data_IF_019119890627
#
_entry.id   IF_019119890627
#
_cell.length_a   1.000
_cell.length_b   1.000
_cell.length_c   1.000
_cell.angle_alpha   90.00
_cell.angle_beta   90.00
_cell.angle_gamma   90.00
#
_symmetry.space_group_name_H-M   'P 1'
#
loop_
_entity.id
_entity.type
_entity.pdbx_description
1 polymer ?
#
# COMPACT_ATOMS: atom_id res chain seq x y z
N UNK A 1 -37.06 -35.12 37.33
CA UNK A 1 -35.59 -36.35 37.29
C UNK A 1 -35.29 -37.02 38.61
N UNK A 2 -34.75 -37.93 38.42
CA UNK A 2 -34.85 -38.81 39.66
C UNK A 2 -33.45 -38.53 40.07
N UNK A 3 -32.92 -38.40 41.57
CA UNK A 3 -31.84 -38.41 41.54
C UNK A 3 -30.51 -39.64 41.96
N UNK A 4 -29.98 -39.30 41.51
CA UNK A 4 -28.72 -40.59 41.41
C UNK A 4 -27.91 -40.10 42.61
N UNK A 5 -27.04 -40.77 43.14
CA UNK A 5 -26.27 -41.21 44.63
C UNK A 5 -24.60 -40.52 43.70
N UNK A 6 -24.54 -39.28 43.86
CA UNK A 6 -22.89 -38.88 43.61
C UNK A 6 -21.76 -38.24 44.48
N UNK A 7 -20.73 -38.98 44.39
CA UNK A 7 -19.45 -38.95 45.62
C UNK A 7 -17.99 -38.10 44.58
N UNK A 8 -17.51 -37.19 45.35
CA UNK A 8 -16.25 -36.81 44.91
C UNK A 8 -15.56 -37.42 45.62
N UNK A 9 -14.63 -38.36 44.90
CA UNK A 9 -13.09 -39.13 45.37
C UNK A 9 -12.16 -38.13 46.16
N UNK A 10 -11.55 -38.50 47.11
CA UNK A 10 -10.54 -38.22 48.29
C UNK A 10 -9.80 -38.05 46.75
N UNK A 11 -9.23 -38.51 45.76
CA UNK A 11 -8.44 -38.45 44.74
C UNK A 11 -8.61 -37.08 43.90
N UNK A 12 -9.84 -37.12 43.50
CA UNK A 12 -10.79 -35.97 43.18
C UNK A 12 -10.33 -34.78 43.60
N UNK A 13 -10.94 -34.70 44.93
CA UNK A 13 -10.79 -33.36 46.23
C UNK A 13 -8.95 -32.87 46.07
N UNK A 14 -8.82 -33.95 46.03
CA UNK A 14 -6.38 -34.00 46.06
C UNK A 14 -6.55 -32.82 44.70
N UNK A 15 -6.69 -33.35 43.49
CA UNK A 15 -6.52 -32.95 42.34
C UNK A 15 -7.15 -31.62 42.39
N UNK A 16 -8.06 -31.02 42.82
CA UNK A 16 -9.08 -29.58 42.97
C UNK A 16 -8.06 -29.32 43.75
N UNK A 17 -7.23 -29.57 44.78
CA UNK A 17 -6.52 -29.18 45.73
C UNK A 17 -5.62 -28.46 45.15
N UNK A 18 -4.76 -29.01 44.51
CA UNK A 18 -3.64 -29.01 43.68
C UNK A 18 -3.71 -28.10 42.77
N UNK A 19 -4.61 -28.26 41.93
CA UNK A 19 -5.16 -27.39 41.14
C UNK A 19 -5.08 -25.82 41.39
N UNK A 20 -5.99 -26.28 42.20
CA UNK A 20 -6.23 -24.66 42.63
C UNK A 20 -4.72 -23.58 43.33
N UNK A 21 -4.11 -24.56 43.87
CA UNK A 21 -2.61 -23.93 44.56
C UNK A 21 -1.48 -23.80 43.19
N UNK A 22 -1.71 -24.51 42.36
CA UNK A 22 -0.97 -24.57 41.20
C UNK A 22 -1.32 -23.39 40.05
N UNK A 23 -2.68 -22.82 40.12
CA UNK A 23 -3.58 -22.06 39.48
C UNK A 23 -3.44 -22.85 37.94
N UNK A 24 -3.86 -24.15 38.00
CA UNK A 24 -4.08 -25.12 36.94
C UNK A 24 -5.40 -24.84 36.84
N UNK A 25 -6.24 -25.26 35.32
CA UNK A 25 -7.61 -26.11 35.41
C UNK A 25 -7.35 -27.98 35.92
N UNK A 26 -8.74 -28.32 35.72
CA UNK A 26 -9.12 -29.47 36.00
C UNK A 26 -10.11 -29.76 35.16
N UNK A 27 -10.05 -30.56 34.66
CA UNK A 27 -10.95 -31.19 33.79
C UNK A 27 -11.15 -32.36 33.66
N UNK A 28 -12.22 -33.07 33.71
CA UNK A 28 -13.37 -34.50 33.59
C UNK A 28 -12.59 -34.71 31.91
N UNK A 29 -12.56 -35.84 31.66
CA UNK A 29 -12.28 -35.59 29.95
C UNK A 29 -13.02 -37.38 29.44
N UNK A 30 -12.60 -38.30 30.32
CA UNK A 30 -13.73 -39.44 29.78
C UNK A 30 -14.56 -40.36 31.20
N UNK A 31 -15.69 -40.67 30.90
CA UNK A 31 -16.28 -41.76 31.94
C UNK A 31 -16.16 -43.34 31.48
N UNK A 32 -16.02 -44.52 33.17
CA UNK A 32 -15.85 -45.86 32.31
C UNK A 32 -17.15 -45.72 33.37
N UNK A 33 -18.11 -47.24 32.66
CA UNK A 33 -19.34 -47.62 33.40
C UNK A 33 -18.65 -48.77 33.30
N UNK A 34 -19.47 -49.50 34.65
CA UNK A 34 -19.40 -50.42 35.16
C UNK A 34 -21.02 -51.25 35.24
N UNK A 35 -20.84 -52.63 35.64
CA UNK A 35 -22.00 -53.27 35.84
C UNK A 35 -22.16 -54.26 36.86
N UNK A 36 -20.99 -54.00 37.84
CA UNK A 36 -21.29 -54.59 39.29
C UNK A 36 -22.01 -53.34 39.87
N UNK A 37 -22.58 -54.24 40.91
CA UNK A 37 -23.35 -53.56 42.20
C UNK A 37 -22.17 -53.06 43.27
N UNK A 38 -21.86 -52.03 43.49
CA UNK A 38 -20.35 -51.17 44.58
C UNK A 38 -21.36 -51.10 45.93
N UNK A 39 -22.60 -51.03 45.76
CA UNK A 39 -23.21 -50.79 47.16
C UNK A 39 -23.22 -49.08 47.67
N UNK A 40 -23.14 -48.57 48.62
CA UNK A 40 -23.10 -47.69 48.93
C UNK A 40 -21.50 -46.74 48.82
N UNK A 41 -21.89 -45.30 47.83
CA UNK A 41 -20.92 -44.96 47.10
C UNK A 41 -20.08 -43.95 48.48
N UNK A 42 -19.14 -43.63 48.83
CA UNK A 42 -18.18 -43.07 49.66
C UNK A 42 -16.73 -42.28 49.07
N UNK A 43 -16.31 -41.25 49.87
CA UNK A 43 -15.23 -40.32 48.98
C UNK A 43 -14.11 -41.05 49.16
N UNK A 44 -13.81 -42.24 49.62
CA UNK A 44 -12.73 -43.16 49.88
C UNK A 44 -12.68 -44.60 48.62
N UNK A 45 -13.38 -44.27 47.59
CA UNK A 45 -13.36 -45.35 46.87
C UNK A 45 -12.22 -44.78 45.68
N UNK A 46 -11.41 -46.04 45.61
CA UNK A 46 -10.15 -45.75 44.03
C UNK A 46 -10.67 -47.04 43.17
N UNK A 47 -9.63 -46.46 42.36
CA UNK A 47 -9.95 -46.84 40.81
C UNK A 47 -10.08 -48.57 40.85
N UNK A 48 -9.64 -49.42 41.80
CA UNK A 48 -9.40 -50.16 41.51
C UNK A 48 -11.02 -51.47 42.02
N UNK A 49 -11.69 -50.53 42.58
CA UNK A 49 -13.40 -51.19 43.13
C UNK A 49 -14.18 -50.55 42.21
N UNK A 50 -13.85 -50.09 40.99
CA UNK A 50 -14.51 -50.06 39.51
C UNK A 50 -14.12 -51.64 39.06
N UNK A 51 -14.18 -52.80 39.18
CA UNK A 51 -14.07 -53.69 38.39
C UNK A 51 -15.68 -53.44 37.72
N UNK A 52 -15.10 -54.27 36.84
CA UNK A 52 -16.27 -54.96 35.55
C UNK A 52 -16.81 -53.73 35.12
N UNK A 53 -15.94 -52.98 34.75
CA UNK A 53 -15.81 -51.64 33.32
C UNK A 53 -16.17 -52.79 32.00
N UNK A 54 -17.14 -52.15 31.28
CA UNK A 54 -17.61 -52.54 30.02
C UNK A 54 -17.84 -51.34 28.98
N UNK A 55 -17.42 -50.52 29.41
CA UNK A 55 -17.36 -49.23 28.92
C UNK A 55 -16.72 -47.47 28.85
N UNK A 56 -15.93 -47.32 28.02
CA UNK A 56 -15.43 -45.66 28.79
C UNK A 56 -15.39 -44.73 26.98
N UNK A 57 -15.83 -44.27 27.49
CA UNK A 57 -16.10 -42.78 26.23
C UNK A 57 -15.49 -41.48 26.57
N UNK A 58 -15.10 -40.49 25.77
CA UNK A 58 -14.66 -39.36 25.71
C UNK A 58 -15.59 -38.40 26.15
N UNK A 59 -15.71 -37.51 26.57
CA UNK A 59 -16.50 -36.16 26.91
C UNK A 59 -16.65 -35.36 26.26
N UNK A 60 -17.24 -34.96 24.98
CA UNK A 60 -16.59 -34.16 23.95
C UNK A 60 -17.41 -32.98 23.77
N UNK A 61 -18.09 -32.61 24.90
CA UNK A 61 -18.60 -31.47 25.13
C UNK A 61 -18.69 -30.86 26.35
N UNK A 62 -18.88 -29.43 26.96
CA UNK A 62 -19.11 -29.28 28.52
C UNK A 62 -20.15 -27.55 27.85
N UNK A 63 -21.43 -27.71 28.29
CA UNK A 63 -22.46 -26.98 28.21
C UNK A 63 -22.20 -25.92 29.36
N UNK A 64 -21.91 -24.73 29.72
CA UNK A 64 -21.83 -23.95 31.12
C UNK A 64 -23.25 -23.61 31.68
N UNK A 65 -24.28 -23.88 32.01
CA UNK A 65 -25.69 -23.71 32.34
C UNK A 65 -25.66 -22.71 33.75
N UNK A 66 -24.75 -22.15 34.36
CA UNK A 66 -24.04 -21.02 35.06
C UNK A 66 -22.87 -20.90 36.23
N UNK A 67 -22.39 -19.73 36.35
CA UNK A 67 -21.46 -19.73 36.88
C UNK A 67 -20.44 -20.87 37.81
N UNK A 68 -21.30 -21.78 38.32
CA UNK A 68 -21.32 -22.48 39.11
C UNK A 68 -21.75 -24.25 38.90
N UNK A 69 -22.34 -24.22 37.57
CA UNK A 69 -22.99 -25.54 37.04
C UNK A 69 -22.34 -25.78 35.73
N UNK A 70 -21.27 -26.83 35.52
CA UNK A 70 -21.07 -27.09 34.00
C UNK A 70 -22.11 -28.29 33.38
N UNK A 71 -22.46 -28.79 32.59
CA UNK A 71 -23.55 -29.53 32.15
C UNK A 71 -22.55 -30.55 30.41
N UNK A 72 -22.11 -31.47 30.81
CA UNK A 72 -21.74 -32.64 30.08
C UNK A 72 -22.75 -33.71 29.57
N UNK A 73 -22.82 -34.38 28.44
CA UNK A 73 -23.85 -35.06 28.04
C UNK A 73 -22.57 -36.69 28.03
N UNK A 74 -23.28 -37.99 28.91
CA UNK A 74 -22.80 -39.05 28.78
C UNK A 74 -23.87 -39.92 27.50
N UNK A 75 -23.06 -40.67 26.14
CA UNK A 75 -23.35 -41.42 25.83
C UNK A 75 -22.91 -42.47 25.56
N UNK A 76 -23.68 -43.13 25.52
CA UNK A 76 -23.65 -44.95 25.24
C UNK A 76 -24.44 -45.79 24.08
N UNK A 77 -24.09 -45.57 22.36
CA UNK A 77 -24.57 -46.03 21.85
C UNK A 77 -24.93 -47.50 21.73
N UNK A 78 -26.09 -48.00 21.41
CA UNK A 78 -26.63 -48.77 21.37
C UNK A 78 -25.88 -50.33 21.15
N UNK A 79 -24.82 -50.00 20.12
CA UNK A 79 -24.10 -50.99 19.99
C UNK A 79 -22.88 -51.40 20.54
N UNK A 80 -22.85 -50.35 21.63
CA UNK A 80 -21.85 -50.37 23.06
C UNK A 80 -22.45 -51.09 24.27
N UNK A 81 -24.07 -50.81 24.07
CA UNK A 81 -24.73 -50.76 25.32
C UNK A 81 -25.18 -52.27 25.74
N UNK A 82 -24.20 -53.16 25.85
CA UNK A 82 -23.58 -54.58 25.96
C UNK A 82 -24.32 -54.97 27.91
N UNK A 83 -24.19 -54.16 28.38
CA UNK A 83 -24.33 -54.28 29.89
C UNK A 83 -25.37 -53.10 30.68
N UNK A 84 -25.52 -53.84 32.13
CA UNK A 84 -26.24 -52.70 32.64
C UNK A 84 -25.23 -51.52 33.24
N UNK A 85 -25.58 -50.42 33.24
CA UNK A 85 -25.09 -49.29 33.55
C UNK A 85 -24.80 -49.01 35.29
N UNK A 86 -24.67 -50.11 35.74
CA UNK A 86 -24.73 -49.24 37.32
C UNK A 86 -23.78 -48.89 37.94
N UNK A 87 -22.69 -48.30 37.66
CA UNK A 87 -21.66 -47.72 38.27
C UNK A 87 -20.83 -46.32 37.01
N UNK A 88 -20.91 -45.20 37.47
CA UNK A 88 -20.29 -44.54 36.06
C UNK A 88 -19.00 -43.99 37.06
N UNK A 89 -18.03 -43.80 36.64
CA UNK A 89 -16.64 -43.25 36.82
C UNK A 89 -16.35 -42.32 36.12
N UNK A 90 -16.28 -40.95 36.61
CA UNK A 90 -15.66 -39.97 36.09
C UNK A 90 -14.06 -39.67 35.88
N UNK A 91 -13.66 -39.69 35.09
CA UNK A 91 -11.88 -39.59 35.29
C UNK A 91 -11.17 -38.56 34.43
N UNK A 92 -10.09 -37.55 34.88
CA UNK A 92 -9.10 -36.73 34.44
C UNK A 92 -7.93 -37.40 33.54
N UNK A 93 -7.66 -36.31 32.80
CA UNK A 93 -6.67 -36.98 32.05
C UNK A 93 -5.62 -37.67 32.40
N UNK A 94 -5.18 -37.46 33.81
CA UNK A 94 -3.95 -38.06 34.02
C UNK A 94 -4.48 -39.29 34.97
N UNK A 95 -5.77 -39.91 34.54
CA UNK A 95 -6.72 -41.02 35.17
C UNK A 95 -7.21 -41.28 36.20
N UNK A 96 -7.08 -39.99 36.72
CA UNK A 96 -7.57 -39.87 38.14
C UNK A 96 -8.81 -39.74 37.89
N UNK A 97 -9.48 -41.12 38.98
CA UNK A 97 -10.60 -40.86 39.41
C UNK A 97 -11.46 -40.15 40.08
N UNK A 98 -11.92 -38.76 39.80
CA UNK A 98 -12.71 -37.32 40.19
C UNK A 98 -13.97 -38.02 41.21
N UNK A 99 -14.57 -38.87 40.14
CA UNK A 99 -15.78 -38.80 40.92
C UNK A 99 -16.74 -39.99 40.26
N UNK A 100 -17.86 -40.61 41.66
CA UNK A 100 -18.46 -41.45 41.25
C UNK A 100 -20.12 -41.79 41.68
N UNK A 101 -20.72 -42.03 40.64
CA UNK A 101 -22.34 -42.03 40.49
C UNK A 101 -22.78 -43.17 39.66
N UNK A 102 -24.09 -43.17 40.92
CA UNK A 102 -24.70 -44.58 40.69
C UNK A 102 -25.97 -43.73 40.62
N UNK A 103 -26.38 -44.24 39.40
CA UNK A 103 -28.15 -43.57 39.08
C UNK A 103 -29.09 -44.28 39.85
N UNK A 104 -30.25 -43.68 39.74
CA UNK A 104 -31.49 -44.16 40.55
C UNK A 104 -31.91 -45.66 40.11
N UNK A 105 -31.46 -45.81 39.06
CA UNK A 105 -31.80 -47.28 38.55
C UNK A 105 -31.11 -47.98 37.81
N UNK A 106 -30.85 -49.19 37.72
CA UNK A 106 -29.59 -49.42 36.79
C UNK A 106 -30.48 -49.23 35.23
N UNK A 107 -29.09 -49.12 34.12
CA UNK A 107 -29.55 -48.50 33.19
C UNK A 107 -29.93 -50.13 32.09
N UNK A 108 -30.68 -50.50 31.61
CA UNK A 108 -30.37 -51.36 31.00
C UNK A 108 -30.02 -51.80 29.51
N UNK A 109 -28.94 -53.07 29.20
CA UNK A 109 -28.69 -53.00 27.83
C UNK A 109 -29.43 -53.54 26.60
N UNK A 110 -29.11 -52.77 25.25
CA UNK A 110 -29.54 -52.57 23.94
C UNK A 110 -30.66 -51.50 23.49
N UNK A 111 -30.09 -50.86 24.51
CA UNK A 111 -30.93 -49.15 24.20
C UNK A 111 -29.90 -48.16 24.25
N UNK A 112 -30.04 -47.46 23.57
CA UNK A 112 -28.72 -46.02 23.77
C UNK A 112 -28.73 -44.89 24.95
N UNK A 113 -27.71 -45.25 25.61
CA UNK A 113 -27.85 -44.77 27.04
C UNK A 113 -27.67 -43.18 27.05
N UNK A 114 -27.96 -42.23 27.07
CA UNK A 114 -27.74 -40.89 27.10
C UNK A 114 -27.84 -40.34 29.06
N UNK A 115 -27.08 -39.45 29.42
CA UNK A 115 -27.35 -38.62 30.30
C UNK A 115 -26.87 -37.88 30.47
N UNK A 116 -27.21 -36.90 30.91
CA UNK A 116 -26.91 -35.15 31.13
C UNK A 116 -27.08 -34.80 32.72
N UNK A 117 -25.13 -34.99 32.77
CA UNK A 117 -24.38 -34.94 34.09
C UNK A 117 -24.50 -33.56 34.14
N UNK A 118 -25.13 -32.90 35.25
CA UNK A 118 -24.76 -31.34 35.77
C UNK A 118 -23.79 -31.68 36.79
N UNK A 119 -22.97 -31.27 36.63
CA UNK A 119 -22.16 -30.74 37.99
C UNK A 119 -22.20 -29.51 38.94
N UNK A 120 -22.38 -29.50 39.90
CA UNK A 120 -22.22 -27.83 40.38
C UNK A 120 -21.30 -28.09 41.51
N UNK A 121 -20.03 -27.16 41.54
CA UNK A 121 -19.09 -27.13 42.16
C UNK A 121 -19.12 -26.25 43.67
N UNK A 122 -20.76 -26.50 44.12
CA UNK A 122 -21.19 -25.81 45.30
C UNK A 122 -21.68 -26.85 46.11
N UNK A 123 -22.09 -27.59 45.81
CA UNK A 123 -23.19 -28.54 46.11
C UNK A 123 -22.48 -30.24 46.05
N UNK A 124 -21.80 -30.65 47.04
CA UNK A 124 -20.75 -32.09 46.70
C UNK A 124 -21.74 -33.06 46.89
N UNK A 125 -23.15 -32.78 48.20
CA UNK A 125 -24.02 -34.42 47.78
C UNK A 125 -24.96 -34.43 46.53
N UNK A 126 -24.87 -33.59 45.58
CA UNK A 126 -25.74 -33.61 44.69
C UNK A 126 -24.91 -33.31 42.78
N UNK A 127 -23.52 -33.78 42.96
CA UNK A 127 -22.55 -33.46 41.93
C UNK A 127 -22.64 -34.07 40.57
N UNK A 128 -23.94 -34.79 40.18
CA UNK A 128 -24.09 -35.18 39.26
C UNK A 128 -25.62 -36.21 39.33
N UNK A 129 -26.70 -35.13 38.64
CA UNK A 129 -27.95 -35.66 38.58
C UNK A 129 -27.97 -36.75 37.37
N UNK A 130 -29.13 -37.23 37.11
CA UNK A 130 -29.41 -37.89 35.59
C UNK A 130 -30.82 -37.91 35.40
N UNK A 131 -30.97 -37.55 34.40
CA UNK A 131 -32.32 -37.42 33.39
C UNK A 131 -31.88 -38.32 32.11
N UNK A 132 -32.74 -39.25 32.04
CA UNK A 132 -33.20 -40.01 30.74
C UNK A 132 -34.05 -39.16 29.53
N UNK A 133 -33.32 -39.20 28.33
CA UNK A 133 -33.66 -38.55 27.95
C UNK A 133 -34.69 -39.33 26.45
N UNK A 134 -35.94 -39.18 26.23
CA UNK A 134 -36.50 -39.96 25.39
C UNK A 134 -36.27 -40.06 24.10
N UNK A 135 -36.27 -41.05 23.13
CA UNK A 135 -35.68 -40.93 21.66
C UNK A 135 -36.44 -39.65 20.94
N UNK A 136 -37.76 -39.61 21.08
CA UNK A 136 -38.60 -38.67 20.46
C UNK A 136 -38.07 -36.68 20.90
N UNK A 137 -37.71 -36.91 22.05
CA UNK A 137 -36.90 -35.19 22.52
C UNK A 137 -36.08 -35.23 21.89
N UNK A 138 -35.21 -35.98 21.43
CA UNK A 138 -34.01 -35.74 21.07
C UNK A 138 -33.42 -35.29 19.38
N UNK A 139 -34.60 -35.90 18.30
CA UNK A 139 -34.59 -35.61 17.21
C UNK A 139 -34.97 -34.05 16.94
N UNK A 140 -35.84 -33.51 17.86
CA UNK A 140 -36.02 -32.19 18.19
C UNK A 140 -34.64 -31.26 18.51
N UNK A 141 -34.49 -31.80 19.32
CA UNK A 141 -32.97 -30.89 19.71
C UNK A 141 -32.08 -31.39 19.61
N UNK A 142 -31.71 -32.64 19.00
CA UNK A 142 -30.73 -32.70 17.77
C UNK A 142 -30.78 -31.49 16.68
N UNK A 143 -32.02 -31.51 15.95
CA UNK A 143 -32.09 -30.71 15.02
C UNK A 143 -31.96 -29.16 15.20
N UNK A 144 -32.43 -28.49 16.63
CA UNK A 144 -31.87 -27.15 17.50
C UNK A 144 -30.62 -27.48 18.09
N UNK A 145 -29.68 -28.57 18.10
CA UNK A 145 -28.35 -28.18 18.25
C UNK A 145 -27.63 -27.80 17.27
N UNK A 146 -28.15 -28.77 16.05
CA UNK A 146 -27.64 -29.11 15.08
C UNK A 146 -27.58 -27.21 14.24
N UNK A 147 -28.81 -27.10 14.27
CA UNK A 147 -28.89 -25.84 14.04
C UNK A 147 -28.11 -24.47 14.65
N UNK A 148 -27.94 -24.66 16.26
CA UNK A 148 -27.40 -24.14 16.86
C UNK A 148 -26.26 -24.08 16.86
N UNK A 149 -25.25 -25.60 16.54
CA UNK A 149 -23.96 -25.44 15.88
C UNK A 149 -23.72 -24.86 14.60
N UNK A 150 -24.56 -25.15 13.86
CA UNK A 150 -24.11 -24.40 12.39
C UNK A 150 -24.07 -23.05 12.29
N UNK A 151 -25.39 -22.35 13.54
CA UNK A 151 -25.34 -21.07 13.11
C UNK A 151 -24.19 -20.60 14.25
N UNK A 152 -23.54 -21.13 15.39
CA UNK A 152 -22.61 -20.87 16.23
C UNK A 152 -21.24 -20.64 15.46
N UNK A 153 -21.04 -22.07 14.55
CA UNK A 153 -19.60 -21.92 13.37
C UNK A 153 -19.96 -20.57 12.55
N UNK A 154 -20.83 -20.57 12.12
CA UNK A 154 -21.29 -19.12 11.24
C UNK A 154 -21.48 -18.02 11.79
N UNK A 155 -21.38 -17.77 13.23
CA UNK A 155 -21.34 -16.80 13.86
C UNK A 155 -19.38 -16.61 14.31
N UNK A 156 -18.95 -17.91 14.42
CA UNK A 156 -17.67 -17.70 14.74
C UNK A 156 -16.69 -17.16 13.23
N UNK A 157 -17.41 -17.95 12.25
CA UNK A 157 -16.65 -17.69 11.10
C UNK A 157 -17.03 -15.95 10.63
N UNK A 158 -18.24 -15.46 10.86
CA UNK A 158 -18.76 -13.89 11.03
C UNK A 158 -17.62 -13.27 11.73
N UNK A 159 -17.93 -14.21 13.13
CA UNK A 159 -16.33 -12.75 14.23
C UNK A 159 -15.38 -12.85 13.61
N UNK A 160 -14.42 -13.74 12.94
CA UNK A 160 -13.60 -13.90 12.49
C UNK A 160 -13.20 -13.01 11.16
N UNK A 161 -13.94 -12.82 10.21
CA UNK A 161 -14.36 -11.85 9.45
C UNK A 161 -14.65 -10.88 9.64
N UNK A 162 -15.14 -10.19 11.22
CA UNK A 162 -15.45 -9.04 11.62
C UNK A 162 -14.11 -8.46 12.21
N UNK A 163 -13.26 -9.64 13.18
CA UNK A 163 -11.93 -9.36 13.54
C UNK A 163 -11.04 -8.73 12.40
N UNK A 164 -11.01 -9.66 10.86
CA UNK A 164 -9.71 -9.26 9.44
C UNK A 164 -10.77 -7.91 9.07
N UNK A 165 -11.90 -7.78 8.81
CA UNK A 165 -12.38 -6.64 8.39
C UNK A 165 -12.38 -4.88 9.63
N UNK A 166 -11.88 -5.31 11.09
CA UNK A 166 -11.48 -4.28 12.10
C UNK A 166 -10.53 -3.89 11.78
N UNK A 167 -9.26 -5.00 11.71
CA UNK A 167 -8.00 -5.11 11.26
C UNK A 167 -7.78 -4.09 9.66
N UNK A 168 -8.16 -4.81 9.01
CA UNK A 168 -8.34 -3.84 7.66
C UNK A 168 -9.00 -2.24 7.84
N UNK A 169 -9.73 -2.08 8.16
CA UNK A 169 -10.39 -0.67 8.50
C UNK A 169 -9.63 0.25 9.49
N UNK A 170 -8.54 -0.37 9.87
CA UNK A 170 -7.97 0.31 11.24
C UNK A 170 -6.10 0.49 10.10
N UNK A 171 -5.89 -0.60 9.44
CA UNK A 171 -4.92 -0.39 8.32
C UNK A 171 -5.36 0.65 7.12
N UNK A 172 -6.38 0.97 6.60
CA UNK A 172 -7.41 1.27 5.72
C UNK A 172 -6.84 3.46 6.45
N UNK A 173 -7.18 3.62 7.58
CA UNK A 173 -7.28 4.83 8.39
C UNK A 173 -5.68 5.05 8.43
N UNK A 174 -4.72 4.37 8.73
CA UNK A 174 -3.42 4.54 8.72
C UNK A 174 -2.64 4.46 7.44
N UNK A 175 -3.41 4.12 6.35
CA UNK A 175 -2.97 4.71 5.18
C UNK A 175 -3.32 5.84 4.86
N UNK A 176 -4.89 5.94 5.12
CA UNK A 176 -5.25 7.58 4.72
C UNK A 176 -4.54 8.27 5.01
N UNK A 177 -4.24 8.58 6.63
CA UNK A 177 -3.64 9.18 7.64
C UNK A 177 -1.73 9.73 7.01
N UNK A 178 -1.33 8.63 6.63
CA UNK A 178 0.08 8.39 5.80
C UNK A 178 -0.02 9.05 4.70
N UNK A 179 -1.08 9.03 3.89
CA UNK A 179 -1.51 9.82 2.60
C UNK A 179 -1.39 10.97 2.68
N UNK A 180 -2.66 11.41 3.98
CA UNK A 180 -3.21 12.66 4.05
C UNK A 180 -1.37 13.75 4.50
N UNK A 181 -0.59 12.84 5.59
CA UNK A 181 0.95 13.59 5.43
C UNK A 181 1.55 13.63 4.26
N UNK A 182 1.76 13.06 3.48
CA UNK A 182 2.29 12.87 2.60
C UNK A 182 2.14 14.17 1.86
N UNK A 183 0.56 14.48 1.62
CA UNK A 183 0.44 15.15 0.83
C UNK A 183 0.43 16.37 1.01
N UNK A 184 0.54 17.06 2.34
CA UNK A 184 0.44 17.98 3.21
C UNK A 184 1.55 18.41 3.10
N UNK A 185 3.11 17.75 2.70
CA UNK A 185 4.57 17.56 2.98
C UNK A 185 5.05 17.92 1.42
N UNK A 186 4.14 17.29 0.18
CA UNK A 186 3.86 17.99 -0.86
C UNK A 186 3.67 19.12 -1.16
N UNK A 187 2.58 19.35 -0.82
CA UNK A 187 1.94 20.87 -1.10
C UNK A 187 2.78 21.87 0.04
N UNK A 188 3.55 21.66 0.49
CA UNK A 188 4.31 22.39 1.70
C UNK A 188 5.59 22.72 0.50
N UNK A 189 5.99 21.48 0.14
CA UNK A 189 7.33 21.46 -0.86
C UNK A 189 7.15 22.37 -2.65
N UNK A 190 5.81 22.15 -2.77
CA UNK A 190 5.35 22.73 -4.25
C UNK A 190 5.01 24.57 -3.35
N UNK A 191 4.30 24.84 -2.72
CA UNK A 191 4.92 26.02 -2.14
C UNK A 191 6.58 26.43 -2.16
N UNK A 192 7.04 26.06 -1.47
CA UNK A 192 8.21 26.26 -1.19
C UNK A 192 9.14 26.47 -3.02
N UNK A 193 8.79 25.41 -3.64
CA UNK A 193 9.34 26.03 -4.97
C UNK A 193 8.50 27.03 -5.81
N UNK A 194 7.82 27.39 -5.51
CA UNK A 194 6.67 28.38 -6.25
C UNK A 194 7.59 29.68 -6.01
N UNK A 195 7.73 29.78 -4.46
CA UNK A 195 8.57 30.88 -3.80
C UNK A 195 9.81 31.30 -4.51
N UNK A 196 10.59 29.97 -4.36
CA UNK A 196 12.01 30.03 -5.25
C UNK A 196 12.21 30.40 -6.38
N UNK A 197 10.64 30.02 -7.51
CA UNK A 197 11.03 30.74 -8.97
C UNK A 197 10.27 31.98 -9.04
N UNK A 198 9.29 32.19 -8.46
CA UNK A 198 8.99 33.21 -8.19
C UNK A 198 10.34 34.57 -7.97
N UNK A 199 11.21 34.08 -6.86
CA UNK A 199 12.40 34.83 -6.47
C UNK A 199 13.54 34.85 -7.79
N UNK A 200 13.77 33.73 -8.36
CA UNK A 200 14.24 33.22 -9.57
C UNK A 200 13.95 34.35 -10.99
N UNK A 201 12.52 34.37 -10.96
CA UNK A 201 12.20 34.99 -11.90
C UNK A 201 12.32 36.79 -11.91
N UNK A 202 11.88 37.22 -10.66
CA UNK A 202 13.01 38.57 -10.21
C UNK A 202 13.67 38.20 -10.26
N UNK A 203 14.92 37.87 -10.11
CA UNK A 203 16.35 37.96 -10.34
C UNK A 203 16.89 37.77 -11.84
N UNK A 204 16.06 37.12 -12.84
CA UNK A 204 16.30 37.38 -14.26
C UNK A 204 15.91 38.60 -14.88
N UNK A 205 15.13 39.12 -14.51
CA UNK A 205 14.03 40.29 -14.55
C UNK A 205 14.90 41.48 -14.10
N UNK A 206 15.97 41.67 -12.85
CA UNK A 206 17.04 42.44 -12.57
C UNK A 206 18.06 42.26 -13.85
N UNK A 207 18.33 41.05 -13.87
CA UNK A 207 19.99 40.77 -14.40
C UNK A 207 19.97 41.06 -15.90
N UNK A 208 18.48 40.71 -17.16
CA UNK A 208 17.99 41.34 -17.71
C UNK A 208 17.87 42.59 -18.30
N UNK A 209 17.50 43.39 -16.97
CA UNK A 209 17.10 45.09 -17.26
C UNK A 209 18.61 45.37 -17.23
N UNK A 210 19.54 44.93 -16.24
CA UNK A 210 21.19 45.41 -16.28
C UNK A 210 21.47 45.10 -17.59
N UNK A 211 21.87 43.90 -18.36
CA UNK A 211 21.98 43.39 -19.30
C UNK A 211 21.83 44.56 -20.19
N UNK A 212 20.53 44.83 -20.14
CA UNK A 212 19.85 45.93 -21.51
C UNK A 212 20.08 47.38 -21.09
N UNK A 213 20.64 47.71 -20.20
CA UNK A 213 21.19 48.62 -19.92
C UNK A 213 22.70 48.93 -20.15
N UNK A 214 23.26 47.62 -20.27
CA UNK A 214 24.83 47.49 -20.55
C UNK A 214 25.31 47.34 -21.93
N UNK A 215 23.82 46.46 -22.43
CA UNK A 215 23.92 46.28 -24.29
C UNK A 215 23.63 48.15 -25.05
N UNK A 216 22.78 49.07 -24.33
CA UNK A 216 22.66 50.01 -24.85
C UNK A 216 23.76 50.86 -24.06
N UNK A 217 24.35 51.15 -22.96
CA UNK A 217 25.70 51.64 -23.11
C UNK A 217 26.66 51.61 -24.09
N UNK A 218 27.10 50.10 -24.29
CA UNK A 218 27.87 49.81 -25.38
C UNK A 218 27.40 50.37 -26.81
N UNK A 219 26.11 49.74 -27.24
CA UNK A 219 25.72 50.20 -28.40
C UNK A 219 26.01 51.55 -29.08
N UNK A 220 25.56 52.76 -27.56
CA UNK A 220 25.96 54.48 -28.10
C UNK A 220 27.49 53.79 -28.19
N UNK A 221 28.47 53.62 -27.12
CA UNK A 221 29.88 53.39 -27.33
C UNK A 221 30.27 53.29 -29.11
N UNK A 222 29.80 51.84 -29.25
CA UNK A 222 29.82 51.40 -30.38
C UNK A 222 29.46 51.88 -31.55
N UNK A 223 28.31 52.61 -31.38
CA UNK A 223 27.37 53.54 -32.35
C UNK A 223 28.59 54.72 -32.82
N UNK A 224 29.39 55.56 -31.60
CA UNK A 224 29.87 56.42 -31.62
C UNK A 224 31.73 56.26 -32.37
N UNK A 225 31.86 54.95 -32.48
CA UNK A 225 33.26 54.46 -32.55
C UNK A 225 33.27 54.92 -34.24
N UNK A 226 32.27 54.25 -35.11
CA UNK A 226 32.12 54.46 -36.36
C UNK A 226 32.38 56.10 -36.73
N UNK A 227 31.46 57.50 -35.87
CA UNK A 227 31.38 58.79 -36.19
C UNK A 227 33.17 59.13 -35.91
N UNK A 228 33.51 58.70 -34.29
CA UNK A 228 35.18 59.22 -34.03
C UNK A 228 35.85 58.20 -35.02
N UNK A 229 35.65 57.38 -35.94
CA UNK A 229 36.66 56.86 -36.77
C UNK A 229 37.02 57.08 -37.94
N UNK A 230 35.31 58.09 -38.59
CA UNK A 230 35.49 58.93 -39.55
C UNK A 230 35.70 60.14 -39.26
N UNK A 231 35.40 60.95 -38.07
CA UNK A 231 35.97 62.20 -38.13
C UNK A 231 38.02 62.19 -37.71
N UNK A 232 38.16 60.59 -36.99
CA UNK A 232 39.74 60.61 -37.37
C UNK A 232 40.27 60.78 -38.50
N UNK A 233 40.11 59.74 -39.71
CA UNK A 233 40.06 59.60 -40.60
C UNK A 233 40.13 60.56 -41.54
N UNK A 234 39.08 61.66 -41.39
CA UNK A 234 39.07 62.94 -42.15
C UNK A 234 39.69 64.07 -41.47
N UNK A 235 40.16 64.10 -40.48
CA UNK A 235 41.31 64.96 -39.68
C UNK A 235 42.47 64.78 -40.21
N UNK A 236 42.90 63.27 -40.21
CA UNK A 236 44.02 62.37 -40.99
C UNK A 236 43.96 62.87 -42.59
N UNK A 237 42.94 62.75 -43.28
CA UNK A 237 42.94 63.14 -44.33
C UNK A 237 43.15 64.52 -45.21
N UNK A 238 42.90 65.67 -44.27
CA UNK A 238 43.12 67.03 -44.24
C UNK A 238 44.26 67.07 -43.68
N UNK A 239 45.47 66.57 -43.42
CA UNK A 239 46.56 66.39 -43.04
C UNK A 239 47.12 67.24 -43.83
N UNK A 240 48.21 68.17 -43.98
CA UNK A 240 48.93 68.56 -45.32
C UNK A 240 50.08 67.88 -45.14
N UNK A 241 50.57 67.11 -43.96
CA UNK A 241 52.32 66.58 -43.58
C UNK A 241 52.13 64.60 -43.49
N UNK A 242 50.74 64.63 -44.21
CA UNK A 242 50.20 63.01 -44.56
C UNK A 242 50.78 62.37 -45.52
N UNK A 243 51.87 61.63 -45.88
CA UNK A 243 52.01 60.95 -47.08
C UNK A 243 50.52 60.26 -47.51
N UNK A 244 50.42 60.86 -49.04
CA UNK A 244 48.79 60.16 -49.76
C UNK A 244 49.00 58.64 -50.12
N UNK A 245 49.99 57.57 -49.92
CA UNK A 245 49.68 56.61 -50.16
C UNK A 245 49.38 55.82 -48.67
N UNK A 246 49.83 56.46 -47.69
CA UNK A 246 49.32 56.14 -46.10
C UNK A 246 47.65 56.41 -46.47
N UNK A 247 46.90 57.79 -46.77
CA UNK A 247 45.57 57.80 -46.81
C UNK A 247 45.03 57.20 -47.43
N UNK A 248 45.30 56.62 -48.63
CA UNK A 248 44.73 55.70 -49.23
C UNK A 248 44.08 54.21 -48.32
N UNK A 249 45.65 53.95 -47.79
CA UNK A 249 45.55 52.30 -47.23
C UNK A 249 44.92 52.42 -46.48
N UNK A 250 43.99 53.68 -45.05
CA UNK A 250 43.51 54.24 -44.01
C UNK A 250 41.93 54.15 -44.90
N UNK A 251 41.56 54.63 -45.73
CA UNK A 251 40.16 54.68 -45.84
C UNK A 251 40.03 53.60 -46.54
N UNK A 252 40.61 52.54 -47.21
CA UNK A 252 40.06 50.64 -47.74
C UNK A 252 39.89 49.98 -46.64
N UNK A 253 41.40 50.36 -45.39
CA UNK A 253 40.39 49.67 -43.95
C UNK A 253 39.23 50.18 -43.21
N UNK A 254 38.98 51.12 -43.17
CA UNK A 254 37.43 51.92 -42.73
C UNK A 254 36.33 51.26 -43.47
N UNK A 255 36.30 51.06 -44.77
CA UNK A 255 35.59 50.48 -45.49
C UNK A 255 35.09 48.98 -45.10
N UNK A 256 36.23 48.32 -44.62
CA UNK A 256 36.65 46.77 -44.50
C UNK A 256 35.68 46.45 -42.90
N UNK A 257 35.69 47.53 -41.81
CA UNK A 257 35.74 47.36 -40.46
C UNK A 257 33.73 47.89 -40.85
N UNK A 258 33.38 48.58 -41.67
CA UNK A 258 32.26 48.90 -41.63
C UNK A 258 31.01 47.64 -41.99
N UNK A 259 31.91 46.69 -42.80
CA UNK A 259 31.33 45.47 -42.83
C UNK A 259 30.79 44.40 -42.07
N UNK A 260 32.33 44.56 -41.31
CA UNK A 260 32.03 43.69 -40.41
C UNK A 260 31.12 43.18 -38.89
N UNK A 261 30.54 44.72 -38.88
CA UNK A 261 29.76 45.10 -37.77
C UNK A 261 28.03 44.53 -38.08
N UNK A 262 27.95 44.42 -38.91
CA UNK A 262 26.48 43.74 -39.75
C UNK A 262 26.48 42.76 -40.30
N UNK A 263 26.03 41.81 -38.92
CA UNK A 263 26.05 40.13 -39.17
C UNK A 263 24.52 39.97 -38.24
N UNK A 264 23.18 40.00 -39.31
CA UNK A 264 22.21 39.80 -39.17
C UNK A 264 21.75 38.28 -38.22
N UNK A 265 20.55 38.91 -37.02
CA UNK A 265 20.36 37.51 -36.68
C UNK A 265 19.69 36.54 -37.60
N UNK A 266 18.94 36.79 -38.82
CA UNK A 266 18.39 36.02 -39.32
C UNK A 266 19.08 34.41 -40.24
N UNK A 267 20.50 34.67 -39.81
CA UNK A 267 21.35 33.56 -40.23
C UNK A 267 21.62 32.59 -38.49
N UNK A 268 22.03 31.21 -39.02
CA UNK A 268 22.10 30.19 -38.48
C UNK A 268 23.61 30.81 -37.67
N UNK A 269 23.47 31.12 -36.09
CA UNK A 269 24.31 31.36 -35.24
C UNK A 269 24.32 30.41 -33.86
N UNK A 270 26.11 30.26 -33.97
CA UNK A 270 26.42 29.52 -32.52
C UNK A 270 26.97 30.59 -31.48
N UNK A 271 26.79 30.16 -30.26
CA UNK A 271 28.03 30.84 -29.13
C UNK A 271 28.53 29.68 -28.10
N UNK A 272 29.56 29.65 -27.40
CA UNK A 272 29.71 28.35 -26.54
C UNK A 272 30.03 28.99 -25.07
N UNK A 273 29.50 28.60 -23.92
CA UNK A 273 29.91 29.57 -23.03
C UNK A 273 29.90 27.80 -21.88
N UNK A 274 30.92 28.21 -21.56
CA UNK A 274 31.81 26.78 -20.98
C UNK A 274 32.21 25.78 -21.69
N UNK A 275 31.44 24.83 -21.32
CA UNK A 275 31.07 23.14 -21.88
C UNK A 275 29.75 23.44 -22.84
N UNK A 276 29.14 24.83 -22.22
CA UNK A 276 27.62 24.48 -23.06
C UNK A 276 27.75 24.83 -24.28
N UNK A 277 27.05 24.44 -25.62
CA UNK A 277 26.87 24.74 -26.62
C UNK A 277 25.57 25.86 -27.03
N UNK A 278 25.45 26.37 -27.53
CA UNK A 278 24.18 27.08 -27.69
C UNK A 278 23.49 27.66 -29.18
N UNK A 279 23.22 27.50 -29.85
CA UNK A 279 22.87 27.58 -30.99
C UNK A 279 21.47 28.22 -31.77
N UNK A 280 21.30 28.91 -32.56
CA UNK A 280 19.75 29.27 -33.37
C UNK A 280 19.49 29.36 -34.42
N UNK A 281 18.79 29.45 -34.64
CA UNK A 281 17.91 30.03 -36.50
C UNK A 281 16.85 29.92 -36.59
N UNK A 282 16.42 29.89 -38.23
CA UNK A 282 15.48 29.83 -38.35
C UNK A 282 14.93 28.73 -39.56
N UNK A 283 13.68 27.51 -40.03
CA UNK A 283 13.49 27.23 -40.95
C UNK A 283 12.44 27.46 -41.43
N UNK A 284 12.04 27.54 -42.33
CA UNK A 284 10.37 27.42 -43.33
C UNK A 284 9.84 26.22 -43.39
N UNK A 285 8.79 25.52 -43.30
CA UNK A 285 7.98 24.53 -43.59
C UNK A 285 8.21 23.54 -45.24
N UNK A 286 8.58 22.59 -45.37
CA UNK A 286 9.00 22.23 -46.56
C UNK A 286 7.62 22.03 -47.24
N UNK A 287 6.54 22.41 -47.17
CA UNK A 287 5.03 21.69 -47.74
C UNK A 287 4.36 20.11 -47.16
N UNK A 288 5.24 19.80 -46.71
CA UNK A 288 5.07 18.25 -46.25
C UNK A 288 4.60 18.22 -44.69
N UNK A 289 4.75 18.90 -43.70
CA UNK A 289 4.08 19.00 -42.60
C UNK A 289 5.61 19.00 -41.74
N UNK A 290 6.62 19.67 -41.94
CA UNK A 290 7.88 19.66 -41.17
C UNK A 290 9.33 20.50 -42.03
N UNK A 291 9.95 20.23 -41.26
CA UNK A 291 11.02 20.80 -41.66
C UNK A 291 12.32 20.17 -41.35
N UNK A 292 13.80 19.73 -41.57
CA UNK A 292 14.77 19.43 -41.27
C UNK A 292 16.29 20.40 -41.00
N UNK A 293 16.62 20.59 -39.79
CA UNK A 293 17.76 21.38 -39.44
C UNK A 293 19.17 20.94 -39.26
N UNK A 294 19.98 20.73 -39.91
CA UNK A 294 21.82 20.32 -39.55
C UNK A 294 22.03 21.51 -38.50
N UNK A 295 22.35 21.44 -37.59
CA UNK A 295 23.04 22.33 -36.85
C UNK A 295 24.89 22.80 -37.40
N UNK A 296 24.22 24.32 -37.20
CA UNK A 296 25.82 24.75 -37.45
C UNK A 296 27.15 24.09 -36.83
N UNK A 297 26.87 23.37 -35.61
CA UNK A 297 28.03 22.76 -34.85
C UNK A 297 27.36 21.25 -34.49
N UNK A 298 28.21 19.99 -34.55
CA UNK A 298 27.53 18.79 -33.80
C UNK A 298 27.20 18.74 -32.22
N UNK A 299 26.83 18.95 -31.34
CA UNK A 299 26.68 17.86 -29.90
C UNK A 299 27.68 17.08 -29.79
N UNK A 300 28.18 16.75 -28.67
CA UNK A 300 29.11 15.85 -28.33
C UNK A 300 28.66 15.33 -27.25
N UNK A 301 27.36 15.17 -26.46
CA UNK A 301 26.76 14.40 -25.22
C UNK A 301 24.95 14.57 -25.21
N UNK A 302 24.44 15.91 -25.51
CA UNK A 302 22.84 16.10 -25.62
C UNK A 302 22.99 17.49 -26.23
N UNK A 303 21.61 17.60 -26.31
CA UNK A 303 20.93 18.60 -27.17
C UNK A 303 19.56 18.49 -26.83
N UNK A 304 18.72 19.70 -26.05
CA UNK A 304 17.64 20.14 -25.73
C UNK A 304 17.22 21.83 -27.03
N UNK A 305 16.30 21.04 -27.37
CA UNK A 305 15.58 22.08 -28.39
C UNK A 305 14.72 22.91 -28.28
N UNK A 306 14.34 24.08 -28.26
CA UNK A 306 12.99 24.43 -28.21
C UNK A 306 12.54 25.40 -29.53
N UNK A 307 11.21 25.67 -29.47
CA UNK A 307 10.80 26.10 -30.59
C UNK A 307 9.74 26.44 -30.72
N UNK A 308 9.61 27.47 -31.43
CA UNK A 308 8.76 28.84 -31.39
C UNK A 308 8.35 28.71 -33.13
N UNK A 309 7.09 29.21 -33.49
CA UNK A 309 6.67 29.31 -34.99
C UNK A 309 6.05 30.79 -34.81
N UNK A 310 6.07 31.29 -36.64
CA UNK A 310 5.68 32.38 -36.70
C UNK A 310 4.06 32.30 -36.92
N UNK A 311 3.18 32.97 -36.06
CA UNK A 311 2.09 32.95 -36.54
C UNK A 311 1.35 34.28 -37.74
N UNK A 312 1.90 33.52 -38.31
CA UNK A 312 1.44 34.15 -39.95
C UNK A 312 0.60 33.53 -40.66
N UNK A 313 -0.73 34.39 -40.44
CA UNK A 313 -2.18 33.66 -41.40
C UNK A 313 -2.81 32.14 -41.63
N UNK A 314 -1.97 31.61 -41.00
CA UNK A 314 -2.05 30.04 -40.83
C UNK A 314 -3.15 29.51 -39.72
N UNK A 315 -4.05 28.52 -40.44
CA UNK A 315 -4.92 27.68 -39.18
C UNK A 315 -3.87 27.86 -37.75
N UNK A 316 -4.94 27.23 -37.04
CA UNK A 316 -4.22 26.62 -35.37
C UNK A 316 -2.62 25.12 -35.37
N UNK A 317 -1.86 26.00 -35.61
CA UNK A 317 -1.23 24.14 -35.59
C UNK A 317 -0.12 24.05 -34.47
N UNK A 318 0.41 22.76 -34.43
CA UNK A 318 1.81 22.51 -33.60
C UNK A 318 2.74 22.23 -34.00
N UNK A 319 3.73 22.70 -33.40
CA UNK A 319 5.12 22.44 -33.56
C UNK A 319 5.97 21.67 -32.76
N UNK A 320 6.59 21.00 -33.32
CA UNK A 320 7.12 19.58 -32.08
C UNK A 320 8.49 19.05 -32.80
N UNK A 321 9.39 18.55 -32.08
CA UNK A 321 10.58 17.49 -32.59
C UNK A 321 9.92 16.64 -33.01
N UNK A 322 10.18 16.18 -34.33
CA UNK A 322 9.99 14.93 -34.94
C UNK A 322 11.08 13.55 -34.48
N UNK A 323 12.53 14.08 -34.99
CA UNK A 323 13.43 13.28 -34.82
C UNK A 323 14.65 14.04 -34.50
N UNK A 324 15.42 13.50 -33.27
CA UNK A 324 16.49 14.47 -32.53
C UNK A 324 17.65 13.43 -32.76
N UNK A 325 18.64 14.46 -32.99
CA UNK A 325 20.38 14.03 -33.15
C UNK A 325 21.10 14.52 -32.67
N UNK A 326 22.77 14.71 -32.39
CA UNK A 326 23.11 15.20 -32.57
C UNK A 326 23.74 16.31 -33.47
N UNK A 327 23.49 15.48 -34.15
CA UNK A 327 24.03 16.51 -35.75
C UNK A 327 22.88 17.29 -36.66
N UNK A 328 21.46 16.92 -36.03
CA UNK A 328 20.41 17.37 -36.42
C UNK A 328 19.22 17.19 -36.05
N UNK A 329 18.47 18.04 -35.94
CA UNK A 329 17.10 18.43 -36.10
C UNK A 329 15.80 17.88 -36.96
N UNK A 330 15.00 17.18 -36.69
CA UNK A 330 13.85 17.53 -37.50
C UNK A 330 12.56 17.49 -36.94
N UNK A 331 11.87 18.94 -37.00
CA UNK A 331 10.55 19.22 -36.95
C UNK A 331 9.26 19.04 -37.73
N UNK A 332 8.57 18.62 -36.95
CA UNK A 332 7.00 18.44 -37.65
C UNK A 332 6.06 19.54 -37.08
N UNK A 333 5.01 20.12 -38.25
CA UNK A 333 4.13 20.99 -38.22
C UNK A 333 2.87 20.05 -38.68
N UNK A 334 1.89 20.59 -37.56
CA UNK A 334 0.71 19.64 -37.86
C UNK A 334 -0.93 20.47 -37.69
N UNK A 335 -1.71 20.39 -38.29
CA UNK A 335 -2.73 21.27 -38.12
C UNK A 335 -3.54 20.77 -36.72
N UNK A 336 -4.43 21.34 -36.15
CA UNK A 336 -4.89 21.49 -35.10
C UNK A 336 -5.62 20.15 -34.69
N UNK A 337 -6.55 19.25 -36.28
CA UNK A 337 -6.55 18.28 -36.07
C UNK A 337 -5.83 16.98 -35.94
N UNK A 338 -4.61 17.13 -36.07
CA UNK A 338 -2.90 15.92 -36.51
C UNK A 338 -2.79 16.02 -37.49
N UNK A 339 -3.34 16.58 -38.85
CA UNK A 339 -2.99 16.06 -40.10
C UNK A 339 -1.44 17.20 -40.30
N UNK A 340 -0.41 16.40 -41.15
CA UNK A 340 0.59 17.54 -41.60
C UNK A 340 0.10 18.77 -42.28
N UNK A 341 0.52 19.69 -41.63
CA UNK A 341 0.03 21.41 -42.19
C UNK A 341 1.15 21.56 -43.46
N UNK A 342 0.59 21.55 -44.53
CA UNK A 342 1.05 21.92 -45.89
C UNK A 342 1.54 22.91 -45.84
N UNK A 343 1.30 24.57 -45.41
CA UNK A 343 1.41 25.70 -45.36
C UNK A 343 3.40 26.01 -45.51
N UNK A 344 3.21 26.43 -46.37
CA UNK A 344 4.85 27.10 -46.56
C UNK A 344 5.49 28.31 -46.21
N UNK A 345 3.88 28.99 -45.84
CA UNK A 345 3.91 30.71 -45.08
C UNK A 345 4.76 30.35 -43.37
N UNK A 346 4.88 29.02 -42.93
CA UNK A 346 4.91 28.45 -41.75
C UNK A 346 6.53 28.85 -41.12
N UNK A 347 7.20 29.92 -40.62
CA UNK A 347 8.51 29.72 -40.53
C UNK A 347 8.38 29.03 -38.78
N UNK A 348 9.23 28.50 -38.56
CA UNK A 348 9.69 27.91 -37.30
C UNK A 348 11.14 28.72 -36.83
N UNK A 349 11.48 29.18 -35.48
CA UNK A 349 12.29 29.84 -35.05
C UNK A 349 12.95 28.41 -34.19
N UNK A 350 14.00 28.07 -34.25
CA UNK A 350 14.63 27.14 -32.93
C UNK A 350 15.60 27.69 -32.63
N UNK A 351 15.99 27.53 -31.08
CA UNK A 351 17.07 27.33 -30.57
C UNK A 351 17.51 26.24 -29.61
N UNK A 352 18.88 25.96 -29.60
CA UNK A 352 18.85 24.00 -28.84
C UNK A 352 20.21 24.62 -28.04
N UNK A 353 20.20 23.72 -27.19
CA UNK A 353 21.52 23.98 -26.15
C UNK A 353 21.46 22.25 -25.58
N UNK A 354 23.11 22.25 -25.67
CA UNK A 354 23.90 20.84 -25.38
C UNK A 354 25.14 21.27 -24.81
N UNK A 355 26.09 19.33 -25.23
CA UNK A 355 27.38 19.82 -25.35
C UNK A 355 27.40 19.09 -26.14
#
# INVERSE_FOLDING_TARGET
MAEGKTVITLNGLKALTEASTLGRQVKPVYFKVSDQDIGDIYPGIDIDDLSGVWYQANISGYISVNDSTVQFILDIPEESATKYGKVFGLYLEDGTLFAVAVPPYPFPPLMRQRFKVQFVWQQIDSVMNFEDIPFYEFDQDVVHLDAISTISLALFDVQEHLIVLEQFKADYYRFKSGVSERLQNHEERISANKYEIEAHENAILDTSSTLSEQVLSLSEVVGLIPEAIAEAVKQHNTDTESHPDIRQKISSLSLALSSLIVQDVRNPGWMKIGNLLIEWGSVANNGNGGASVVFPKPYSEFVIPLLSSSQANSPAHHVYVANLSLESMGIAITSSDGAPNTDTDISVYWLSIGR
#
